data_IF_891250536241
#
_entry.id   IF_891250536241
#
_cell.length_a   1.000
_cell.length_b   1.000
_cell.length_c   1.000
_cell.angle_alpha   90.00
_cell.angle_beta   90.00
_cell.angle_gamma   90.00
#
_symmetry.space_group_name_H-M   'P 1'
#
loop_
_entity.id
_entity.type
_entity.pdbx_description
1 polymer ?
#
# COMPACT_ATOMS: atom_id res chain seq x y z
N UNK A 1 3.32 7.46 0.49
CA UNK A 1 3.43 7.33 -0.85
C UNK A 1 1.84 8.24 -0.78
N UNK A 2 0.85 8.22 -1.18
CA UNK A 2 -0.40 8.95 -1.35
C UNK A 2 -1.26 7.87 -1.05
N UNK A 3 -2.32 8.27 -0.28
CA UNK A 3 -3.15 7.39 0.08
C UNK A 3 -4.15 6.73 -0.88
N UNK A 4 -4.16 5.70 -1.54
CA UNK A 4 -4.84 4.84 -2.55
C UNK A 4 -3.78 4.37 -3.49
N UNK A 5 -2.94 4.57 -3.74
CA UNK A 5 -1.44 3.93 -4.05
C UNK A 5 -1.56 2.45 -4.02
N UNK A 6 -0.42 1.66 -4.70
CA UNK A 6 -0.81 0.31 -4.88
C UNK A 6 0.81 0.09 -3.92
N UNK A 7 1.27 -0.69 -2.83
CA UNK A 7 2.15 -1.06 -2.35
C UNK A 7 2.26 -2.60 -2.71
N UNK A 8 3.55 -3.32 -2.92
CA UNK A 8 4.33 -4.08 -2.89
C UNK A 8 5.10 -4.32 -1.72
N UNK A 9 4.88 -5.54 -0.69
CA UNK A 9 6.17 -5.52 0.29
C UNK A 9 6.14 -7.03 0.81
N UNK A 10 7.41 -7.05 0.74
CA UNK A 10 7.58 -8.49 1.86
C UNK A 10 7.65 -8.62 3.72
N UNK A 11 7.40 -9.39 4.04
CA UNK A 11 7.27 -9.85 5.28
C UNK A 11 7.19 -11.19 5.45
N UNK A 12 8.15 -11.80 6.15
CA UNK A 12 8.27 -13.09 6.85
C UNK A 12 8.44 -13.84 5.85
N UNK A 13 8.95 -13.62 4.42
CA UNK A 13 9.55 -14.42 3.35
C UNK A 13 8.26 -14.53 2.45
N UNK A 14 7.08 -13.84 2.73
CA UNK A 14 6.28 -13.67 1.60
C UNK A 14 5.70 -12.00 1.51
N UNK A 15 5.48 -12.24 -0.26
CA UNK A 15 5.24 -11.05 -0.77
C UNK A 15 3.62 -10.88 -0.61
N UNK A 16 3.13 -9.36 -0.30
CA UNK A 16 1.77 -9.41 -0.02
C UNK A 16 2.01 -7.49 -1.28
N UNK A 17 0.43 -7.31 -1.76
CA UNK A 17 0.28 -6.25 -1.93
C UNK A 17 -1.21 -5.57 -1.33
N UNK A 18 -0.87 -4.09 -1.23
CA UNK A 18 -2.04 -3.51 -0.31
C UNK A 18 -2.03 -2.29 -0.95
N UNK A 19 -3.23 -1.51 -0.54
CA UNK A 19 -3.67 -0.17 -0.95
C UNK A 19 -3.21 0.97 -0.09
N UNK A 20 -1.91 1.87 -0.22
CA UNK A 20 -1.57 2.90 1.20
C UNK A 20 -2.91 3.39 1.42
N UNK A 21 -2.92 3.59 3.26
CA UNK A 21 -3.68 4.25 3.40
C UNK A 21 -5.29 3.05 4.18
N UNK A 22 -4.97 2.10 3.38
CA UNK A 22 -6.08 0.82 3.68
C UNK A 22 -4.81 -0.24 5.05
N UNK A 23 -5.96 -0.76 5.75
CA UNK A 23 -5.54 -1.75 6.46
C UNK A 23 -5.23 -3.38 6.05
N UNK A 24 -6.19 -3.63 4.97
CA UNK A 24 -6.03 -4.95 4.41
C UNK A 24 -5.12 -5.25 2.87
N UNK A 25 -4.62 -6.11 2.94
CA UNK A 25 -4.20 -6.51 1.28
C UNK A 25 -4.55 -6.99 0.45
N UNK A 26 -4.39 -6.36 -0.71
CA UNK A 26 -4.87 -7.20 -2.15
C UNK A 26 -5.06 -8.54 -2.42
N UNK A 27 -5.69 -9.24 -2.53
CA UNK A 27 -5.71 -10.84 -2.97
C UNK A 27 -5.12 -11.71 -2.02
N UNK A 28 -4.35 -12.25 -2.78
CA UNK A 28 -3.35 -13.48 -2.26
C UNK A 28 -2.07 -13.51 -2.13
N UNK A 29 -1.28 -13.76 -0.98
CA UNK A 29 -0.20 -14.04 -0.64
C UNK A 29 0.75 -14.78 -1.66
N UNK A 30 2.00 -14.33 -2.00
CA UNK A 30 3.31 -14.70 -3.22
C UNK A 30 3.91 -14.97 -2.71
N UNK A 31 4.93 -16.28 -3.08
CA UNK A 31 6.25 -16.43 -2.27
C UNK A 31 7.14 -15.80 -3.13
N UNK A 32 7.10 -15.19 -4.89
CA UNK A 32 7.90 -15.23 -5.87
C UNK A 32 7.36 -13.71 -5.56
N UNK A 33 8.50 -12.52 -5.66
CA UNK A 33 8.66 -11.28 -5.70
C UNK A 33 8.22 -10.61 -7.20
N UNK A 34 8.36 -11.52 -8.34
CA UNK A 34 7.82 -10.88 -9.88
C UNK A 34 6.59 -11.19 -9.83
N UNK A 35 5.96 -12.26 -9.49
CA UNK A 35 4.62 -12.46 -9.28
C UNK A 35 3.71 -11.44 -8.62
N UNK A 36 4.58 -10.97 -7.29
CA UNK A 36 3.50 -10.16 -6.41
C UNK A 36 3.94 -8.56 -6.91
N UNK A 37 4.83 -8.00 -7.56
CA UNK A 37 5.06 -7.17 -8.46
C UNK A 37 4.17 -6.86 -9.68
N UNK A 38 3.96 -7.97 -10.47
CA UNK A 38 3.14 -8.21 -11.87
C UNK A 38 1.71 -7.90 -11.48
N UNK A 39 1.30 -8.52 -10.38
CA UNK A 39 -0.16 -8.24 -9.61
C UNK A 39 -0.53 -6.77 -9.17
N UNK A 40 0.16 -6.25 -8.70
CA UNK A 40 0.70 -4.87 -7.75
C UNK A 40 0.21 -4.00 -8.86
N UNK A 41 1.41 -4.05 -9.62
CA UNK A 41 1.09 -3.19 -11.23
C UNK A 41 0.66 -3.19 -11.66
N UNK A 42 -0.44 -4.14 -12.23
CA UNK A 42 -1.72 -4.53 -12.68
C UNK A 42 -3.08 -3.59 -11.75
N UNK A 43 -2.68 -3.90 -10.99
CA UNK A 43 -3.91 -3.64 -10.10
C UNK A 43 -4.12 -1.94 -10.13
N UNK A 44 -2.62 -1.31 -10.28
CA UNK A 44 -1.88 0.02 -9.47
C UNK A 44 -2.56 0.53 -11.28
N UNK A 45 -2.24 -0.27 -12.81
CA UNK A 45 -3.07 0.61 -14.07
C UNK A 45 -4.34 0.23 -13.54
N UNK A 46 -5.39 -0.29 -13.04
CA UNK A 46 -6.42 -0.69 -13.25
C UNK A 46 -6.87 0.61 -12.11
N UNK A 47 -6.71 0.82 -11.20
CA UNK A 47 -7.06 2.08 -10.50
C UNK A 47 -6.16 3.39 -10.81
N UNK A 48 -5.75 3.17 -11.70
CA UNK A 48 -4.97 4.77 -12.14
C UNK A 48 -4.08 5.20 -11.30
N UNK A 49 -3.41 4.67 -10.25
CA UNK A 49 -2.45 5.20 -9.11
C UNK A 49 -1.03 4.36 -8.90
N UNK A 50 -0.08 4.94 -8.75
CA UNK A 50 1.64 4.83 -8.84
C UNK A 50 1.85 3.62 -8.15
N UNK A 51 2.46 2.74 -8.16
CA UNK A 51 2.73 1.23 -7.70
C UNK A 51 4.03 1.32 -7.32
N UNK A 52 4.67 0.99 -6.12
CA UNK A 52 5.51 0.86 -5.17
C UNK A 52 5.86 -0.27 -4.62
N UNK A 53 7.45 -0.61 -4.59
CA UNK A 53 7.81 -2.05 -4.11
C UNK A 53 8.90 -1.67 -3.16
N UNK A 54 8.55 -2.85 -2.16
CA UNK A 54 9.32 -2.11 -0.62
C UNK A 54 9.95 -3.97 -0.61
N UNK A 55 11.17 -4.03 -0.21
CA UNK A 55 11.84 -4.97 -0.39
C UNK A 55 12.38 -5.15 1.32
N UNK A 56 12.22 -4.08 2.25
CA UNK A 56 12.27 -4.15 3.37
C UNK A 56 11.02 -4.28 4.63
N UNK A 57 10.92 -5.59 4.96
CA UNK A 57 10.50 -5.55 6.45
C UNK A 57 9.15 -5.07 6.69
N UNK A 58 8.35 -4.34 6.27
CA UNK A 58 7.29 -3.83 7.24
C UNK A 58 6.54 -2.86 6.03
N UNK A 59 5.38 -2.67 6.56
CA UNK A 59 4.65 -1.58 5.93
C UNK A 59 5.15 0.15 5.59
N UNK A 60 5.47 0.50 4.58
CA UNK A 60 5.94 2.15 4.90
C UNK A 60 5.45 2.36 6.16
N UNK A 61 6.07 3.48 6.60
CA UNK A 61 5.72 4.07 7.74
C UNK A 61 5.38 5.87 7.56
N UNK A 62 4.38 5.36 6.71
CA UNK A 62 3.42 5.96 5.98
C UNK A 62 2.14 6.18 6.79
N UNK A 63 2.03 6.59 8.14
CA UNK A 63 0.91 6.96 9.15
C UNK A 63 0.40 8.36 9.18
N UNK A 64 -0.47 8.43 7.38
CA UNK A 64 -1.00 9.62 7.60
C UNK A 64 -2.53 9.14 7.32
N UNK A 65 -2.84 7.90 7.69
CA UNK A 65 -4.58 7.75 7.58
C UNK A 65 -5.63 8.22 8.38
N UNK A 66 -5.87 9.56 8.71
CA UNK A 66 -6.84 9.60 9.33
C UNK A 66 -6.72 10.37 10.57
N UNK A 67 -6.56 11.55 11.03
CA UNK A 67 -6.97 12.03 12.12
C UNK A 67 -6.52 13.67 12.17
N UNK A 68 -7.87 14.19 11.02
CA UNK A 68 -8.02 15.53 10.97
C UNK A 68 -9.16 15.56 11.02
N UNK A 69 -9.58 15.59 12.11
CA UNK A 69 -11.53 15.86 12.63
C UNK A 69 -11.89 17.02 11.64
N UNK A 70 -12.75 17.10 10.93
CA UNK A 70 -13.09 18.45 9.84
C UNK A 70 -13.19 19.30 10.79
N UNK A 71 -13.54 19.56 12.03
CA UNK A 71 -13.44 20.50 12.95
C UNK A 71 -12.53 21.36 13.71
N UNK A 72 -11.51 20.37 13.47
CA UNK A 72 -9.58 21.18 13.85
C UNK A 72 -9.38 21.90 12.47
N UNK A 73 -9.84 22.41 11.48
CA UNK A 73 -9.91 23.05 10.01
C UNK A 73 -10.31 24.60 10.59
N UNK A 74 -10.98 24.79 11.56
CA UNK A 74 -11.87 25.85 11.64
C UNK A 74 -11.42 26.31 13.15
N UNK A 75 -10.29 26.75 13.38
CA UNK A 75 -9.96 27.17 14.92
C UNK A 75 -8.24 27.46 14.81
N UNK A 76 -7.61 28.29 14.33
CA UNK A 76 -7.21 29.34 14.97
C UNK A 76 -5.67 29.40 14.57
#
# INVERSE_FOLDING_TARGET
MAAGDIETFHRNGIWFNRIEGESQTLGSSFVSEDEAVKVGRSAAVARQVEHTVRTEEGPSTDSHAYDLHPRELIGR
#
